data_IF_838450813823
#
_entry.id   IF_838450813823
#
_cell.length_a   1.000
_cell.length_b   1.000
_cell.length_c   1.000
_cell.angle_alpha   90.00
_cell.angle_beta   90.00
_cell.angle_gamma   90.00
#
_symmetry.space_group_name_H-M   'P 1'
#
loop_
_entity.id
_entity.type
_entity.pdbx_description
1 polymer ?
#
# COMPACT_ATOMS: atom_id res chain seq x y z
N UNK A 1 0.87 -4.59 -27.09
CA UNK A 1 0.58 -5.87 -26.27
C UNK A 1 1.03 -6.23 -24.58
N UNK A 2 0.16 -6.18 -23.86
CA UNK A 2 0.24 -5.46 -22.36
C UNK A 2 1.51 -6.38 -21.97
N UNK A 3 1.76 -6.90 -22.53
CA UNK A 3 3.63 -7.31 -21.81
C UNK A 3 4.62 -6.93 -22.18
N UNK A 4 4.32 -5.56 -22.99
CA UNK A 4 5.26 -4.73 -23.10
C UNK A 4 5.64 -3.51 -22.39
N UNK A 5 4.16 -3.43 -21.45
CA UNK A 5 4.22 -1.91 -20.68
C UNK A 5 5.21 -2.63 -19.42
N UNK A 6 5.81 -1.56 -18.92
CA UNK A 6 6.47 -1.14 -18.01
C UNK A 6 5.89 -1.40 -16.61
N UNK A 7 6.52 -2.04 -15.48
CA UNK A 7 5.88 -1.69 -14.09
C UNK A 7 5.87 -0.17 -13.41
N UNK A 8 5.04 -0.18 -12.54
CA UNK A 8 5.34 0.96 -12.34
C UNK A 8 5.72 0.88 -10.81
N UNK A 9 6.51 1.58 -10.60
CA UNK A 9 7.58 1.76 -9.34
C UNK A 9 6.71 2.26 -8.19
N UNK A 10 6.61 1.42 -6.92
CA UNK A 10 5.89 1.83 -5.92
C UNK A 10 6.77 1.65 -4.22
N UNK A 11 6.13 1.68 -3.29
CA UNK A 11 6.19 1.57 -1.99
C UNK A 11 5.05 0.99 -1.68
N UNK A 12 5.27 -0.04 -0.59
CA UNK A 12 4.09 -0.51 0.41
C UNK A 12 4.81 -0.44 1.83
N UNK A 13 4.02 -0.29 2.46
CA UNK A 13 4.19 0.33 4.44
C UNK A 13 3.49 -1.00 4.99
N UNK A 14 4.13 -1.99 5.85
CA UNK A 14 3.79 -2.71 6.75
C UNK A 14 4.21 -1.73 8.01
N UNK A 15 3.15 -0.83 8.70
CA UNK A 15 3.12 -0.20 10.39
C UNK A 15 2.82 -0.99 11.31
N UNK A 16 3.88 -1.09 11.86
CA UNK A 16 3.82 -2.50 13.32
C UNK A 16 3.49 -1.39 14.26
N UNK A 17 1.90 -1.88 15.17
CA UNK A 17 2.06 -0.63 16.19
C UNK A 17 2.65 -1.63 17.45
N UNK A 18 2.72 -1.43 18.70
CA UNK A 18 3.65 -2.36 19.67
C UNK A 18 3.27 -3.57 19.98
N UNK A 19 1.69 -4.00 19.41
CA UNK A 19 1.12 -5.24 19.66
C UNK A 19 1.65 -6.60 18.29
N UNK A 20 2.41 -5.37 17.33
CA UNK A 20 2.26 -6.68 16.33
C UNK A 20 1.38 -6.66 14.81
N UNK A 21 0.40 -5.98 15.40
CA UNK A 21 -0.51 -5.56 14.08
C UNK A 21 0.12 -4.05 13.32
N UNK A 22 -0.29 -4.45 12.03
CA UNK A 22 -0.48 -3.93 10.98
C UNK A 22 -1.26 -2.63 10.32
N UNK A 23 -0.96 -1.32 10.22
CA UNK A 23 -2.31 -0.70 9.65
C UNK A 23 -2.78 -0.97 8.37
N UNK A 24 -4.15 -1.51 8.27
CA UNK A 24 -4.89 -1.05 6.67
C UNK A 24 -5.63 -0.19 7.16
N UNK A 25 -6.23 0.32 5.56
CA UNK A 25 -7.07 0.92 5.38
C UNK A 25 -8.33 0.19 4.24
N UNK A 26 -9.24 0.53 4.53
CA UNK A 26 -10.35 0.95 3.05
C UNK A 26 -10.66 1.60 2.16
N UNK A 27 -10.10 1.06 1.23
CA UNK A 27 -10.92 1.87 -0.13
C UNK A 27 -12.37 1.90 -0.22
N UNK A 28 -12.57 2.73 -1.15
CA UNK A 28 -13.94 3.11 -1.00
C UNK A 28 -14.54 3.20 -2.74
N UNK A 29 -13.48 3.38 -3.81
CA UNK A 29 -13.23 3.81 -4.85
C UNK A 29 -12.15 2.78 -6.01
N UNK A 30 -12.86 2.69 -7.21
CA UNK A 30 -11.47 2.00 -7.78
C UNK A 30 -10.82 3.08 -8.40
N UNK A 31 -9.36 3.05 -8.90
CA UNK A 31 -8.58 3.49 -9.41
C UNK A 31 -8.20 3.23 -10.74
N UNK A 32 -8.94 2.71 -11.69
CA UNK A 32 -8.27 2.45 -13.10
C UNK A 32 -8.31 0.66 -12.91
N UNK A 33 -6.98 0.26 -13.26
CA UNK A 33 -7.59 -1.09 -13.28
C UNK A 33 -6.80 -1.55 -11.60
N UNK A 34 -6.89 -0.55 -11.18
CA UNK A 34 -6.80 -0.88 -9.15
C UNK A 34 -8.51 -1.02 -8.77
N UNK A 35 -9.08 -1.95 -8.91
CA UNK A 35 -10.24 -2.52 -8.89
C UNK A 35 -10.49 -2.70 -7.31
N UNK A 36 -11.49 -2.51 -6.43
CA UNK A 36 -12.31 -3.04 -5.33
C UNK A 36 -13.28 -3.91 -5.58
N UNK A 37 -13.03 -5.11 -4.68
CA UNK A 37 -14.00 -6.18 -4.62
C UNK A 37 -15.13 -5.99 -3.47
N UNK A 38 -16.19 -6.08 -3.04
CA UNK A 38 -16.77 -6.26 -2.14
C UNK A 38 -16.54 -7.36 -0.96
N UNK A 39 -16.13 -6.99 0.17
CA UNK A 39 -15.18 -8.10 1.40
C UNK A 39 -14.17 -7.65 1.47
N UNK A 40 -13.00 -7.05 -0.06
CA UNK A 40 -11.61 -7.13 -0.48
C UNK A 40 -11.22 -5.55 -0.49
N UNK A 41 -12.24 -4.53 0.01
CA UNK A 41 -11.60 -3.66 0.24
C UNK A 41 -10.14 -3.29 1.22
N UNK A 42 -9.74 -4.01 2.04
CA UNK A 42 -8.98 -3.79 2.89
C UNK A 42 -7.11 -3.97 2.37
N UNK A 43 -6.50 -2.81 2.21
CA UNK A 43 -4.96 -2.84 2.29
C UNK A 43 -4.12 -2.12 3.04
N UNK A 44 -3.42 -2.63 3.20
CA UNK A 44 -1.61 -1.39 3.60
C UNK A 44 -1.78 -0.37 3.03
N UNK A 45 -1.26 0.85 3.49
CA UNK A 45 -0.78 1.81 2.58
C UNK A 45 0.24 1.68 1.29
N UNK A 46 0.08 2.12 0.50
CA UNK A 46 1.13 2.17 -0.83
C UNK A 46 0.62 3.24 -1.53
N UNK A 47 1.70 3.43 -2.86
CA UNK A 47 1.53 4.88 -3.27
C UNK A 47 2.55 5.14 -4.29
N UNK A 48 2.89 5.79 -5.39
CA UNK A 48 3.84 5.61 -6.37
C UNK A 48 5.16 6.31 -6.07
N UNK A 49 6.50 6.01 -6.50
CA UNK A 49 7.38 6.82 -6.15
C UNK A 49 7.63 8.04 -7.22
N UNK A 50 8.05 8.73 -6.61
CA UNK A 50 7.95 10.43 -7.45
C UNK A 50 9.26 10.23 -8.11
N UNK A 51 9.23 10.55 -9.67
CA UNK A 51 11.08 11.04 -10.39
C UNK A 51 11.71 11.60 -9.47
N UNK A 52 13.08 11.23 -9.34
CA UNK A 52 13.98 11.97 -8.50
C UNK A 52 13.62 11.39 -6.76
N UNK A 53 12.77 10.60 -6.95
CA UNK A 53 12.52 10.12 -5.27
C UNK A 53 13.14 9.04 -4.86
N UNK A 54 13.58 8.71 -4.02
CA UNK A 54 14.41 7.22 -3.55
C UNK A 54 13.02 6.72 -2.83
N UNK A 55 13.20 5.28 -2.51
CA UNK A 55 11.95 4.16 -1.68
C UNK A 55 11.71 5.13 -0.49
N UNK A 56 13.17 5.52 0.66
CA UNK A 56 12.85 5.51 1.63
C UNK A 56 11.83 7.02 2.13
N UNK A 57 12.49 7.92 0.79
CA UNK A 57 11.62 9.25 1.11
C UNK A 57 10.44 9.11 0.41
N UNK A 58 9.93 7.86 -0.70
CA UNK A 58 8.45 7.85 -0.84
C UNK A 58 7.70 7.43 -0.03
N UNK A 59 8.40 6.39 1.06
CA UNK A 59 7.63 5.66 2.24
C UNK A 59 6.79 6.44 2.93
N UNK A 60 7.74 7.51 3.80
CA UNK A 60 7.39 8.33 4.38
C UNK A 60 6.45 9.43 3.91
N UNK A 61 6.75 9.68 2.57
CA UNK A 61 5.85 10.77 2.05
C UNK A 61 4.60 10.40 1.99
N UNK A 62 4.49 9.01 1.19
CA UNK A 62 3.03 8.12 1.32
C UNK A 62 2.22 7.96 2.68
N UNK A 63 2.85 7.56 3.60
CA UNK A 63 2.58 7.29 5.00
C UNK A 63 1.70 8.28 5.34
N UNK A 64 2.25 10.01 5.45
CA UNK A 64 1.91 10.90 5.67
C UNK A 64 0.50 11.77 4.75
N UNK A 65 0.55 11.36 3.86
CA UNK A 65 -0.54 11.34 2.72
C UNK A 65 -1.70 10.76 2.70
N UNK A 66 -1.15 9.45 3.25
CA UNK A 66 -2.63 8.42 3.07
C UNK A 66 -3.24 8.29 4.81
N UNK A 67 -2.63 8.63 5.86
CA UNK A 67 -2.74 7.92 7.05
C UNK A 67 -2.46 9.20 7.64
N UNK A 68 -1.94 10.19 8.09
CA UNK A 68 -1.49 11.41 8.55
C UNK A 68 -0.19 10.92 9.40
N UNK A 69 -0.01 9.83 9.18
CA UNK A 69 1.22 9.26 10.17
C UNK A 69 2.82 10.13 9.72
N UNK A 70 3.81 10.64 10.64
CA UNK A 70 4.98 11.25 10.93
C UNK A 70 5.94 10.42 11.63
N UNK A 71 5.57 9.55 12.70
CA UNK A 71 6.10 9.20 14.11
C UNK A 71 6.15 7.76 13.78
N UNK A 72 7.61 7.15 12.13
CA UNK A 72 7.52 5.87 12.51
C UNK A 72 9.29 5.66 12.30
N UNK A 73 9.36 4.38 12.70
CA UNK A 73 11.10 3.84 12.96
C UNK A 73 11.33 2.70 11.70
N UNK A 74 12.41 3.16 11.02
CA UNK A 74 12.74 2.05 10.01
C UNK A 74 13.29 0.65 10.68
N UNK A 75 12.50 -0.20 10.24
CA UNK A 75 12.75 -1.72 10.87
C UNK A 75 13.45 -2.24 9.68
N UNK A 76 13.36 -2.81 8.26
CA UNK A 76 13.48 -3.27 7.58
C UNK A 76 13.05 -3.07 5.63
N UNK A 77 13.14 -3.73 5.14
CA UNK A 77 12.62 -3.45 3.51
C UNK A 77 12.72 -4.78 2.53
N UNK A 78 12.34 -4.82 2.11
CA UNK A 78 11.88 -6.04 0.43
C UNK A 78 12.61 -5.57 -0.31
N UNK A 79 13.54 -6.73 -1.29
CA UNK A 79 13.61 -6.11 -2.69
C UNK A 79 12.15 -6.37 -3.32
N UNK A 80 12.53 -5.68 -4.86
CA UNK A 80 11.10 -5.60 -5.33
C UNK A 80 10.16 -6.85 -5.76
N UNK A 81 9.18 -6.68 -4.93
CA UNK A 81 7.65 -7.66 -5.80
C UNK A 81 6.87 -7.19 -6.64
N UNK A 82 6.88 -7.97 -7.64
CA UNK A 82 5.86 -7.85 -8.43
C UNK A 82 4.26 -8.39 -8.27
N UNK A 83 3.52 -7.60 -9.06
CA UNK A 83 1.81 -8.09 -9.49
C UNK A 83 1.49 -7.80 -10.66
N UNK A 84 0.64 -7.94 -11.25
CA UNK A 84 -0.14 -7.24 -12.48
C UNK A 84 -1.68 -6.86 -12.49
N UNK A 85 -1.91 -5.59 -13.53
CA UNK A 85 -3.28 -5.01 -13.05
C UNK A 85 -4.45 -6.36 -13.73
N UNK A 86 -5.29 -6.53 -12.96
CA UNK A 86 -6.28 -7.30 -14.01
C UNK A 86 -6.53 -7.10 -15.54
N UNK A 87 -7.23 -7.56 -16.15
CA UNK A 87 -7.67 -6.59 -17.29
C UNK A 87 -8.32 -5.42 -17.03
N UNK A 88 -7.96 -4.20 -18.20
CA UNK A 88 -8.69 -2.72 -17.78
C UNK A 88 -9.36 -2.68 -19.07
N UNK A 89 -10.45 -2.46 -18.99
CA UNK A 89 -11.21 -1.96 -20.32
C UNK A 89 -11.68 -0.37 -20.01
N UNK A 90 -10.94 0.47 -19.63
CA UNK A 90 -11.11 1.69 -19.04
C UNK A 90 -10.72 2.45 -20.21
N UNK A 91 -10.61 4.04 -19.44
CA UNK A 91 -9.96 5.12 -20.54
C UNK A 91 -8.45 4.74 -20.75
N UNK A 92 -8.42 5.06 -21.61
CA UNK A 92 -6.63 4.45 -21.86
C UNK A 92 -6.03 6.02 -21.77
N UNK A 93 -6.18 6.94 -21.38
CA UNK A 93 -5.61 8.20 -20.50
C UNK A 93 -5.66 8.13 -19.01
N UNK A 94 -6.25 6.98 -18.18
CA UNK A 94 -6.09 7.00 -17.33
C UNK A 94 -4.29 6.62 -17.24
N UNK A 95 -3.94 7.57 -16.05
CA UNK A 95 -2.25 7.47 -15.05
C UNK A 95 -1.86 6.12 -15.19
N UNK A 96 -2.62 4.88 -14.76
CA UNK A 96 -2.09 3.81 -15.03
C UNK A 96 -2.74 2.87 -16.07
N UNK A 97 -3.05 3.20 -16.58
CA UNK A 97 -3.14 2.19 -18.12
C UNK A 97 -2.01 2.01 -19.12
N UNK A 98 -1.08 2.83 -18.86
CA UNK A 98 0.62 2.75 -19.56
C UNK A 98 1.17 1.92 -19.15
N UNK A 99 0.83 0.94 -17.78
CA UNK A 99 1.60 0.28 -16.95
C UNK A 99 1.14 -1.08 -16.85
N UNK A 100 1.40 -2.59 -16.68
CA UNK A 100 1.25 -3.78 -16.67
C UNK A 100 1.01 -4.01 -15.42
N UNK A 101 1.57 -3.28 -14.42
CA UNK A 101 1.26 -3.32 -12.97
C UNK A 101 2.23 -2.80 -12.44
N UNK A 102 2.32 -3.21 -10.89
CA UNK A 102 3.25 -2.39 -10.17
C UNK A 102 4.59 -3.43 -9.85
N UNK A 103 5.75 -2.80 -9.39
CA UNK A 103 6.79 -3.41 -8.83
C UNK A 103 6.74 -2.46 -7.64
N UNK A 104 7.20 -3.61 -6.13
CA UNK A 104 6.65 -2.56 -4.94
C UNK A 104 8.22 -3.21 -4.12
N UNK A 105 8.49 -1.94 -3.65
CA UNK A 105 9.20 -1.80 -2.27
C UNK A 105 8.81 -1.80 -1.00
N UNK A 106 8.82 -2.81 0.17
CA UNK A 106 8.09 -2.79 0.81
C UNK A 106 8.72 -2.61 2.21
N UNK A 107 8.18 -2.23 3.25
CA UNK A 107 8.98 -1.36 4.18
C UNK A 107 8.36 -1.69 5.27
N UNK A 108 8.96 -1.87 6.24
CA UNK A 108 8.53 -2.46 7.78
C UNK A 108 8.87 -1.03 8.71
N UNK A 109 7.70 -0.43 9.27
CA UNK A 109 8.22 0.70 10.07
C UNK A 109 7.60 0.26 11.61
N UNK A 110 7.79 1.01 12.62
CA UNK A 110 7.56 0.53 14.06
C UNK A 110 6.72 1.78 14.17
N UNK A 111 5.32 2.23 14.40
CA UNK A 111 4.56 3.33 14.49
C UNK A 111 4.78 3.65 16.00
N UNK A 112 5.55 5.01 16.08
CA UNK A 112 5.90 5.86 17.21
C UNK A 112 5.27 6.51 17.96
N UNK A 113 4.00 7.22 17.26
CA UNK A 113 3.14 8.00 17.78
C UNK A 113 1.48 7.50 18.63
N UNK A 114 0.74 8.23 18.17
CA UNK A 114 -0.68 7.48 19.41
C UNK A 114 -1.59 7.29 18.28
N UNK A 115 -2.54 6.39 18.44
CA UNK A 115 -3.59 6.33 17.26
C UNK A 115 -4.47 7.34 16.84
N UNK A 116 -4.65 8.23 17.87
CA UNK A 116 -5.43 9.52 17.57
C UNK A 116 -4.39 10.41 16.13
N UNK A 117 -3.15 10.51 16.03
CA UNK A 117 -2.85 10.98 14.61
C UNK A 117 -2.73 10.31 13.72
N UNK A 118 -3.55 8.85 13.65
CA UNK A 118 -4.29 8.39 12.26
C UNK A 118 -5.14 8.82 12.12
N UNK A 119 -4.98 9.70 10.30
CA UNK A 119 -6.65 10.45 10.04
C UNK A 119 -6.55 9.93 8.50
N UNK A 120 -6.94 8.94 7.91
CA UNK A 120 -7.20 8.81 6.84
C UNK A 120 -8.21 9.97 5.76
N UNK A 121 -8.87 10.43 6.13
CA UNK A 121 -10.07 11.17 5.51
C UNK A 121 -9.40 12.81 5.25
N UNK A 122 -8.61 13.31 5.98
CA UNK A 122 -8.22 14.90 5.66
C UNK A 122 -7.01 14.61 4.39
N UNK A 123 -7.50 15.23 3.68
CA UNK A 123 -6.53 15.37 2.04
C UNK A 123 -5.26 16.37 2.30
N UNK A 124 -4.32 15.48 1.78
CA UNK A 124 -3.21 16.22 2.13
C UNK A 124 -1.91 16.01 0.92
N UNK A 125 -1.44 16.87 0.54
CA UNK A 125 -0.32 17.18 -0.49
C UNK A 125 -1.38 17.37 -2.00
N UNK A 126 -3.06 18.10 -1.90
CA UNK A 126 -3.71 17.78 -3.18
C UNK A 126 -4.24 16.77 -3.35
N UNK A 127 -3.62 15.34 -3.25
CA UNK A 127 -4.41 14.35 -2.92
C UNK A 127 -6.06 14.10 -2.17
N UNK A 128 -6.92 13.58 -3.44
CA UNK A 128 -7.80 13.29 -2.47
C UNK A 128 -7.66 12.20 -1.23
N UNK A 129 -8.82 11.60 -0.58
CA UNK A 129 -8.68 10.47 0.52
C UNK A 129 -8.75 9.11 -0.13
N UNK A 130 -7.63 8.33 0.18
CA UNK A 130 -7.72 6.69 -0.06
C UNK A 130 -8.50 5.74 0.62
N UNK A 131 -9.09 6.06 1.75
CA UNK A 131 -9.12 5.14 2.63
C UNK A 131 -10.86 5.75 3.33
N UNK A 132 -11.56 5.50 3.19
CA UNK A 132 -12.30 5.75 4.56
C UNK A 132 -12.68 5.66 6.15
N UNK A 133 -11.92 4.46 5.85
CA UNK A 133 -11.78 3.45 7.70
C UNK A 133 -10.36 3.13 7.60
N UNK A 134 -9.72 2.76 9.00
CA UNK A 134 -8.95 2.41 8.89
C UNK A 134 -9.19 1.42 10.55
N UNK A 135 -7.89 -0.03 10.55
CA UNK A 135 -8.04 -0.25 11.82
C UNK A 135 -6.67 -1.11 11.61
N UNK A 136 -5.77 -1.66 13.06
CA UNK A 136 -4.83 -2.54 13.23
C UNK A 136 -5.47 -3.65 13.11
N UNK A 137 -4.62 -4.73 12.28
CA UNK A 137 -5.42 -6.10 11.88
C UNK A 137 -3.82 -7.16 11.31
N UNK A 138 -3.99 -8.01 11.81
CA UNK A 138 -2.48 -9.26 12.30
C UNK A 138 -2.30 -9.30 10.77
N UNK A 139 -0.93 -9.41 10.48
CA UNK A 139 0.03 -9.43 9.12
C UNK A 139 -0.12 -9.92 8.08
N UNK A 140 -0.79 -11.43 9.01
CA UNK A 140 -1.10 -12.83 8.27
C UNK A 140 -2.63 -12.67 7.71
N UNK A 141 -3.68 -11.88 8.30
CA UNK A 141 -4.86 -11.67 7.38
C UNK A 141 -5.27 -11.19 6.71
N UNK A 142 -4.28 -10.08 6.02
CA UNK A 142 -4.44 -9.25 5.34
C UNK A 142 -4.87 -9.34 4.01
N UNK A 143 -3.58 -10.88 3.71
CA UNK A 143 -4.20 -11.62 2.70
C UNK A 143 -5.34 -11.74 2.19
N UNK A 144 -5.82 -12.32 3.08
CA UNK A 144 -7.27 -12.79 2.64
C UNK A 144 -8.48 -11.39 2.58
N UNK A 145 -8.13 -10.19 3.01
CA UNK A 145 -9.06 -9.01 2.84
C UNK A 145 -8.81 -8.34 2.01
N UNK A 146 -7.70 -8.54 0.75
CA UNK A 146 -7.14 -7.84 -0.03
C UNK A 146 -7.59 -8.12 -1.27
N UNK A 147 -7.51 -7.46 -2.81
CA UNK A 147 -7.87 -8.04 -4.05
C UNK A 147 -6.92 -9.35 -4.21
N UNK A 148 -7.76 -10.14 -4.61
CA UNK A 148 -6.64 -11.34 -5.69
C UNK A 148 -5.76 -11.17 -6.15
N UNK A 149 -5.71 -10.04 -6.80
CA UNK A 149 -4.23 -10.03 -7.95
C UNK A 149 -3.02 -9.43 -7.03
N UNK A 150 -3.27 -8.62 -6.03
CA UNK A 150 -1.96 -8.54 -4.52
C UNK A 150 -2.20 -9.83 -3.27
N UNK A 151 -2.87 -10.36 -3.68
CA UNK A 151 -2.71 -11.78 -2.86
C UNK A 151 -1.23 -12.36 -2.67
N UNK A 152 -0.74 -12.38 -3.62
CA UNK A 152 0.28 -13.45 -3.43
C UNK A 152 1.64 -12.58 -2.87
N UNK A 153 1.55 -11.29 -2.86
CA UNK A 153 2.65 -9.92 -2.80
C UNK A 153 2.59 -10.08 -1.29
N UNK A 154 1.27 -9.50 -0.50
CA UNK A 154 0.85 -9.94 0.90
C UNK A 154 1.81 -11.05 1.36
N UNK A 155 1.53 -12.30 0.72
CA UNK A 155 1.87 -13.47 1.45
C UNK A 155 3.05 -13.26 1.79
N UNK A 156 3.92 -12.77 0.38
CA UNK A 156 5.31 -12.41 0.59
C UNK A 156 5.72 -12.23 1.24
N UNK A 157 4.82 -10.78 1.86
CA UNK A 157 5.07 -9.42 2.62
C UNK A 157 5.14 -10.21 4.30
N UNK A 158 4.24 -10.43 4.61
CA UNK A 158 3.77 -11.28 5.69
C UNK A 158 4.95 -12.59 6.32
N UNK A 159 5.40 -13.16 5.35
CA UNK A 159 6.58 -13.83 6.18
C UNK A 159 8.37 -13.28 5.94
N UNK A 160 8.25 -12.76 5.09
CA UNK A 160 9.68 -11.41 5.42
C UNK A 160 9.40 -10.66 6.29
N UNK A 161 8.34 -10.17 6.38
CA UNK A 161 8.13 -9.29 7.81
C UNK A 161 7.64 -9.70 9.29
N UNK A 162 7.76 -11.35 9.26
CA UNK A 162 7.05 -12.32 10.16
C UNK A 162 7.75 -11.98 11.86
N UNK A 163 9.03 -11.43 11.77
CA UNK A 163 9.81 -11.50 12.87
C UNK A 163 9.19 -9.97 13.70
N UNK A 164 8.45 -9.06 13.13
CA UNK A 164 7.93 -8.18 13.78
C UNK A 164 6.31 -8.35 13.97
N UNK A 165 5.56 -9.50 13.81
CA UNK A 165 4.14 -9.72 13.91
C UNK A 165 4.26 -10.18 15.31
N UNK A 166 3.19 -9.84 16.02
CA UNK A 166 2.84 -10.01 17.10
C UNK A 166 2.38 -11.75 17.29
#
# INVERSE_FOLDING_TARGET
MSDDKPYRPNVGIALFNTAGQVLIGRRFRDDGPEIILPGLEWQMPQGGIDAEENPREAVMRELWEETGVTKADYLAETDWLVYEFPPFAGASSHRLAKFRGQRQKWFALRFAGSDTEIDPLTPRNGQPPEFDQWRWERLERVADLVVPFRREVYRTVAKIFSAFAG
#
